data_IF_731074913362
#
_entry.id   IF_731074913362
#
_cell.length_a   1.000
_cell.length_b   1.000
_cell.length_c   1.000
_cell.angle_alpha   90.00
_cell.angle_beta   90.00
_cell.angle_gamma   90.00
#
_symmetry.space_group_name_H-M   'P 1'
#
loop_
_entity.id
_entity.type
_entity.pdbx_description
1 polymer ?
#
# COMPACT_ATOMS: atom_id res chain seq x y z
N UNK A 1 13.98 5.47 -10.34
CA UNK A 1 12.43 6.34 -9.61
C UNK A 1 12.99 6.63 -8.06
N UNK A 2 12.62 8.12 -8.05
CA UNK A 2 12.82 8.86 -6.85
C UNK A 2 11.35 9.77 -6.46
N UNK A 3 10.92 8.91 -5.70
CA UNK A 3 9.60 9.55 -4.74
C UNK A 3 9.89 10.06 -3.39
N UNK A 4 9.13 10.92 -3.06
CA UNK A 4 8.92 11.07 -1.21
C UNK A 4 8.01 10.28 -0.95
N UNK A 5 7.31 9.33 -1.26
CA UNK A 5 6.57 8.71 -0.86
C UNK A 5 7.28 7.46 0.24
N UNK A 6 6.27 7.38 0.86
CA UNK A 6 7.00 6.54 2.26
C UNK A 6 6.90 4.92 2.18
N UNK A 7 5.98 4.40 1.66
CA UNK A 7 5.57 3.15 1.12
C UNK A 7 5.86 3.14 -0.73
N UNK A 8 6.49 1.91 -0.81
CA UNK A 8 7.14 2.12 -2.05
C UNK A 8 7.70 0.06 -2.12
N UNK A 9 6.74 -0.55 -2.71
CA UNK A 9 7.31 -2.18 -2.40
C UNK A 9 7.65 -2.03 -4.72
N UNK A 10 8.59 -3.02 -4.46
CA UNK A 10 9.06 -3.37 -6.04
C UNK A 10 8.21 -4.73 -6.38
N UNK A 11 6.99 -5.20 -7.49
CA UNK A 11 6.31 -6.52 -7.68
C UNK A 11 6.41 -6.27 -8.72
N UNK A 12 6.01 -7.67 -9.35
CA UNK A 12 5.53 -8.17 -10.14
C UNK A 12 4.04 -8.02 -10.76
N UNK A 13 4.00 -7.64 -12.01
CA UNK A 13 2.37 -7.12 -12.75
C UNK A 13 2.03 -8.54 -13.08
N UNK A 14 1.03 -9.19 -12.33
CA UNK A 14 0.46 -10.56 -12.91
C UNK A 14 -0.73 -10.67 -13.53
N UNK A 15 -1.56 -9.15 -13.84
CA UNK A 15 -2.83 -9.60 -14.57
C UNK A 15 -3.03 -7.70 -15.11
N UNK A 16 -3.60 -7.77 -16.35
CA UNK A 16 -4.26 -6.47 -16.32
C UNK A 16 -5.53 -6.31 -17.11
N UNK A 17 -6.70 -6.06 -16.69
CA UNK A 17 -7.51 -5.91 -16.97
C UNK A 17 -8.76 -4.62 -17.36
N UNK A 18 -8.17 -4.49 -18.47
CA UNK A 18 -8.71 -3.16 -18.95
C UNK A 18 -9.95 -2.71 -19.48
N UNK A 19 -10.87 -1.99 -18.82
CA UNK A 19 -12.00 -1.37 -19.59
C UNK A 19 -12.18 0.15 -20.19
N UNK A 20 -13.28 0.32 -20.37
CA UNK A 20 -13.08 1.71 -21.18
C UNK A 20 -12.49 2.79 -20.61
N UNK A 21 -12.59 3.05 -19.84
CA UNK A 21 -11.92 4.05 -19.04
C UNK A 21 -10.83 3.52 -17.93
N UNK A 22 -11.22 2.96 -16.82
CA UNK A 22 -10.49 2.34 -16.16
C UNK A 22 -9.72 0.74 -16.13
N UNK A 23 -8.11 0.77 -15.79
CA UNK A 23 -8.12 -0.72 -15.50
C UNK A 23 -7.55 -1.07 -14.37
N UNK A 24 -8.03 -2.65 -14.22
CA UNK A 24 -7.44 -2.80 -13.14
C UNK A 24 -6.14 -4.00 -13.22
N UNK A 25 -5.18 -3.33 -11.96
CA UNK A 25 -3.77 -3.69 -12.25
C UNK A 25 -3.32 -4.54 -11.43
N UNK A 26 -3.50 -6.11 -11.21
CA UNK A 26 -2.68 -7.14 -10.16
C UNK A 26 -1.23 -6.90 -9.71
N UNK A 27 -0.88 -6.63 -9.05
CA UNK A 27 1.11 -6.58 -8.65
C UNK A 27 0.98 -7.66 -7.33
N UNK A 28 1.72 -8.86 -7.88
CA UNK A 28 2.39 -9.41 -6.77
C UNK A 28 3.49 -9.17 -6.43
N UNK A 29 3.70 -8.87 -4.54
CA UNK A 29 4.79 -8.75 -4.05
C UNK A 29 5.24 -9.72 -3.29
N UNK A 30 6.11 -10.47 -3.21
CA UNK A 30 6.44 -11.95 -2.67
C UNK A 30 7.53 -11.33 -1.53
N UNK A 31 7.92 -10.23 -1.50
CA UNK A 31 9.25 -10.08 -0.30
C UNK A 31 8.11 -9.05 0.99
N UNK A 32 8.66 -9.46 2.08
CA UNK A 32 7.77 -8.76 3.05
C UNK A 32 8.52 -7.06 2.89
N UNK A 33 7.59 -5.86 3.46
CA UNK A 33 7.94 -4.91 3.54
C UNK A 33 7.40 -3.94 4.29
N UNK A 34 7.85 -3.13 5.01
CA UNK A 34 7.57 -2.00 6.19
C UNK A 34 6.56 -0.53 5.43
N UNK A 35 5.35 -1.01 5.65
CA UNK A 35 4.01 0.47 5.50
C UNK A 35 3.98 1.19 6.58
N UNK A 36 4.59 2.33 6.26
CA UNK A 36 4.43 3.07 7.51
C UNK A 36 2.91 4.57 7.03
N UNK A 37 2.78 4.01 8.20
CA UNK A 37 1.32 5.17 8.11
C UNK A 37 1.01 6.27 9.45
N UNK A 38 0.49 7.12 8.65
CA UNK A 38 0.58 8.63 9.51
C UNK A 38 -0.84 8.10 9.98
N UNK A 39 -1.05 8.36 11.29
CA UNK A 39 -2.25 8.57 11.76
C UNK A 39 -2.30 9.71 12.65
N UNK A 40 -3.52 10.15 13.37
CA UNK A 40 -3.57 10.96 14.50
C UNK A 40 -3.18 10.18 15.89
N UNK A 41 -2.63 11.19 16.65
CA UNK A 41 -2.39 10.53 18.09
C UNK A 41 -3.74 10.23 18.84
N UNK A 42 -4.63 10.54 18.72
CA UNK A 42 -5.99 10.37 19.31
C UNK A 42 -6.48 8.64 19.35
N UNK A 43 -6.19 8.37 17.36
CA UNK A 43 -6.27 7.30 16.93
C UNK A 43 -5.45 5.82 17.13
N UNK A 44 -4.26 6.25 17.94
CA UNK A 44 -3.15 5.76 18.18
C UNK A 44 -3.54 5.36 19.35
N UNK A 45 -3.70 6.21 20.51
CA UNK A 45 -4.58 5.70 21.77
C UNK A 45 -5.50 4.71 21.94
N UNK A 46 -6.72 5.46 21.00
CA UNK A 46 -7.74 4.81 20.75
C UNK A 46 -7.67 2.72 20.53
N UNK A 47 -6.74 2.79 19.93
CA UNK A 47 -6.31 1.44 19.33
C UNK A 47 -5.17 1.03 20.29
N UNK A 48 -4.53 1.65 21.38
CA UNK A 48 -3.93 0.90 22.22
C UNK A 48 -2.82 0.41 21.36
N UNK A 49 -2.01 1.13 20.32
CA UNK A 49 -0.96 0.00 19.53
C UNK A 49 0.42 0.39 19.99
N UNK A 50 1.07 -0.71 20.03
CA UNK A 50 2.37 -0.67 20.65
C UNK A 50 2.81 -2.13 19.56
N UNK A 51 4.29 -1.98 19.74
CA UNK A 51 5.29 -2.52 18.68
C UNK A 51 4.92 -4.05 19.25
N UNK A 52 5.08 -4.69 17.95
CA UNK A 52 4.44 -6.18 17.91
C UNK A 52 3.05 -6.86 17.72
N UNK A 53 2.15 -5.41 18.33
CA UNK A 53 0.87 -5.94 17.49
C UNK A 53 0.61 -6.16 16.17
N UNK A 54 -0.44 -7.54 15.97
CA UNK A 54 -0.71 -7.57 14.50
C UNK A 54 -2.08 -7.16 14.59
N UNK A 55 -1.44 -6.21 13.17
CA UNK A 55 -2.75 -5.18 12.97
C UNK A 55 -3.37 -5.33 11.14
N UNK A 56 -4.04 -4.82 10.67
CA UNK A 56 -4.51 -4.79 9.35
C UNK A 56 -4.74 -4.01 8.67
N UNK A 57 -4.19 -3.77 7.88
CA UNK A 57 -3.64 -2.79 7.16
C UNK A 57 -5.01 -2.31 5.81
N UNK A 58 -5.81 -1.25 5.41
CA UNK A 58 -6.37 -1.81 4.71
C UNK A 58 -6.53 -0.61 3.52
N UNK A 59 -5.94 -0.63 2.34
CA UNK A 59 -5.55 0.65 1.18
C UNK A 59 -6.63 0.29 0.39
N UNK A 60 -7.22 1.63 -0.12
CA UNK A 60 -8.07 1.30 -0.83
C UNK A 60 -7.64 1.35 -2.47
N UNK A 61 -7.98 1.01 -3.71
CA UNK A 61 -7.66 0.07 -4.35
C UNK A 61 -7.24 2.07 -5.34
N UNK A 62 -8.16 2.92 -5.38
CA UNK A 62 -7.82 4.04 -5.82
C UNK A 62 -7.13 4.89 -5.65
N UNK A 63 -6.08 4.10 -4.40
CA UNK A 63 -5.18 4.98 -4.02
C UNK A 63 -4.01 4.62 -3.95
N UNK A 64 -3.87 3.34 -4.60
CA UNK A 64 -2.37 2.54 -5.04
C UNK A 64 -2.17 3.23 -6.41
N UNK A 65 -0.62 3.67 -6.26
CA UNK A 65 -0.25 4.44 -7.68
C UNK A 65 0.83 3.47 -8.13
N UNK A 66 0.97 3.05 -9.50
CA UNK A 66 1.70 2.15 -10.11
C UNK A 66 2.87 3.39 -10.97
N UNK A 67 3.87 2.94 -10.75
CA UNK A 67 5.34 3.45 -11.35
C UNK A 67 6.63 2.23 -12.22
N UNK A 68 6.81 3.06 -13.33
CA UNK A 68 7.45 2.27 -13.97
C UNK A 68 8.21 3.20 -14.41
N UNK A 69 9.77 2.30 -14.73
CA UNK A 69 10.59 3.14 -15.80
C UNK A 69 10.37 2.53 -16.72
#
# INVERSE_FOLDING_TARGET
>A
MRLSARNSAVGTVVSVEEGAIAALVRVEIKEPFTVTSMITKDASEDLKLKTGDKVAIIIKSTEVIIGKD
#
